data_IF_386729390909
#
_entry.id   IF_386729390909
#
_cell.length_a   1.000
_cell.length_b   1.000
_cell.length_c   1.000
_cell.angle_alpha   90.00
_cell.angle_beta   90.00
_cell.angle_gamma   90.00
#
_symmetry.space_group_name_H-M   'P 1'
#
loop_
_entity.id
_entity.type
_entity.pdbx_description
1 polymer ?
#
# COMPACT_ATOMS: atom_id res chain seq x y z
N UNK A 1 -40.60 -51.51 -1.39
CA UNK A 1 -40.09 -52.42 -2.10
C UNK A 1 -40.62 -51.49 -3.63
N UNK A 2 -40.15 -50.77 -4.31
CA UNK A 2 -40.20 -50.21 -5.86
C UNK A 2 -38.71 -49.68 -6.39
N UNK A 3 -37.75 -50.84 -7.05
CA UNK A 3 -36.53 -49.83 -7.39
C UNK A 3 -36.80 -49.42 -8.57
N UNK A 4 -37.65 -48.71 -9.43
CA UNK A 4 -37.56 -48.01 -10.41
C UNK A 4 -38.30 -46.91 -10.26
N UNK A 5 -37.62 -45.36 -10.35
CA UNK A 5 -38.67 -44.73 -10.74
C UNK A 5 -39.30 -44.83 -11.46
N UNK A 6 -40.09 -43.68 -11.92
CA UNK A 6 -41.43 -42.84 -12.42
C UNK A 6 -40.41 -42.20 -13.65
N UNK A 7 -40.84 -42.92 -14.47
CA UNK A 7 -40.52 -42.49 -15.90
C UNK A 7 -41.18 -41.31 -16.76
N UNK A 8 -40.66 -39.98 -16.61
CA UNK A 8 -41.53 -39.13 -17.06
C UNK A 8 -41.68 -39.15 -19.02
N UNK A 9 -42.47 -39.54 -19.12
CA UNK A 9 -43.51 -39.75 -20.69
C UNK A 9 -43.25 -37.93 -21.32
N UNK A 10 -42.17 -37.82 -22.16
CA UNK A 10 -41.76 -37.24 -23.02
C UNK A 10 -43.14 -36.67 -24.01
N UNK A 11 -43.74 -35.35 -23.94
CA UNK A 11 -45.11 -35.09 -24.17
C UNK A 11 -45.12 -34.57 -25.63
N UNK A 12 -44.08 -35.09 -26.61
CA UNK A 12 -44.28 -35.11 -27.95
C UNK A 12 -43.13 -35.92 -28.51
N UNK A 13 -43.47 -36.79 -29.42
CA UNK A 13 -42.48 -37.14 -29.95
C UNK A 13 -41.92 -36.51 -31.16
N UNK A 14 -40.24 -36.29 -30.74
CA UNK A 14 -39.61 -35.13 -31.07
C UNK A 14 -39.37 -36.04 -33.05
N UNK A 15 -40.37 -34.90 -34.04
CA UNK A 15 -40.25 -35.41 -35.45
C UNK A 15 -38.71 -35.86 -36.03
N UNK A 16 -38.11 -36.97 -36.76
CA UNK A 16 -37.12 -36.87 -37.20
C UNK A 16 -36.81 -35.69 -37.60
N UNK A 17 -37.82 -35.14 -38.95
CA UNK A 17 -37.73 -33.96 -39.43
C UNK A 17 -36.74 -32.64 -38.58
N UNK A 18 -37.26 -32.31 -37.27
CA UNK A 18 -36.44 -31.58 -36.75
C UNK A 18 -35.25 -32.11 -35.96
N UNK A 19 -34.95 -33.53 -35.81
CA UNK A 19 -33.85 -33.57 -35.81
C UNK A 19 -32.50 -33.79 -36.68
N UNK A 20 -33.31 -33.39 -37.87
CA UNK A 20 -32.12 -33.81 -39.36
C UNK A 20 -31.79 -32.26 -39.58
N UNK A 21 -33.22 -30.78 -39.65
CA UNK A 21 -32.80 -29.97 -39.63
C UNK A 21 -31.92 -29.44 -38.71
N UNK A 22 -31.96 -29.81 -37.62
CA UNK A 22 -30.95 -29.65 -36.41
C UNK A 22 -29.51 -29.65 -36.81
N UNK A 23 -29.41 -30.76 -36.81
CA UNK A 23 -28.01 -31.42 -37.50
C UNK A 23 -27.66 -30.86 -38.56
N UNK A 24 -28.48 -30.72 -39.55
CA UNK A 24 -28.29 -29.67 -40.63
C UNK A 24 -27.76 -28.28 -40.64
N UNK A 25 -28.45 -27.56 -39.70
CA UNK A 25 -27.89 -26.07 -38.95
C UNK A 25 -26.65 -26.30 -38.63
N UNK A 26 -26.26 -27.50 -37.03
CA UNK A 26 -25.39 -27.60 -36.74
C UNK A 26 -23.97 -28.07 -37.63
N UNK A 27 -24.17 -28.41 -38.96
CA UNK A 27 -23.53 -28.87 -39.82
C UNK A 27 -23.17 -27.79 -40.67
N UNK A 28 -23.99 -26.91 -41.31
CA UNK A 28 -23.96 -25.46 -41.82
C UNK A 28 -22.80 -24.42 -40.92
N UNK A 29 -23.18 -23.63 -39.75
CA UNK A 29 -22.44 -23.55 -38.66
C UNK A 29 -20.93 -23.65 -38.13
N UNK A 30 -21.02 -25.18 -38.39
CA UNK A 30 -19.20 -25.70 -38.19
C UNK A 30 -18.77 -25.10 -39.38
N UNK A 31 -19.09 -25.68 -40.50
CA UNK A 31 -18.52 -25.50 -41.92
C UNK A 31 -18.31 -23.73 -42.11
N UNK A 32 -19.03 -22.74 -41.44
CA UNK A 32 -18.96 -21.37 -41.76
C UNK A 32 -17.99 -21.09 -41.13
N UNK A 33 -17.52 -21.42 -39.50
CA UNK A 33 -16.86 -21.40 -38.28
C UNK A 33 -15.39 -22.32 -39.21
N UNK A 34 -15.51 -22.91 -39.49
CA UNK A 34 -14.23 -23.67 -39.92
C UNK A 34 -13.70 -22.68 -41.35
N UNK A 35 -14.38 -21.89 -42.24
CA UNK A 35 -14.26 -21.12 -43.17
C UNK A 35 -13.35 -19.52 -43.00
N UNK A 36 -14.13 -19.53 -41.89
CA UNK A 36 -13.72 -18.31 -41.00
C UNK A 36 -12.49 -18.34 -40.22
N UNK A 37 -12.30 -19.69 -39.50
CA UNK A 37 -10.66 -19.95 -38.90
C UNK A 37 -9.67 -19.75 -40.03
N UNK A 38 -10.33 -20.71 -41.28
CA UNK A 38 -8.88 -20.43 -42.33
C UNK A 38 -8.69 -19.10 -42.92
N UNK A 39 -9.59 -17.95 -42.92
CA UNK A 39 -9.23 -16.64 -43.57
C UNK A 39 -8.95 -16.27 -42.58
N UNK A 40 -9.39 -16.39 -41.53
CA UNK A 40 -8.73 -15.37 -40.01
C UNK A 40 -6.98 -15.93 -39.92
N UNK A 41 -6.57 -17.35 -39.62
CA UNK A 41 -5.19 -17.66 -40.14
C UNK A 41 -4.30 -17.39 -41.31
N UNK A 42 -5.06 -16.94 -42.80
CA UNK A 42 -4.33 -16.70 -43.73
C UNK A 42 -3.96 -15.45 -44.04
N UNK A 43 -4.49 -14.43 -43.33
CA UNK A 43 -4.85 -13.34 -43.36
C UNK A 43 -3.65 -12.35 -42.27
N UNK A 44 -3.12 -13.64 -40.80
CA UNK A 44 -2.45 -13.18 -39.92
C UNK A 44 -1.15 -13.45 -40.22
N UNK A 45 0.51 -12.82 -40.30
CA UNK A 45 1.48 -13.06 -40.49
C UNK A 45 1.64 -13.79 -39.53
N UNK A 46 2.74 -14.85 -39.13
CA UNK A 46 3.06 -15.27 -37.91
C UNK A 46 3.21 -14.74 -36.35
N UNK A 47 2.80 -14.86 -35.66
CA UNK A 47 2.69 -13.85 -34.44
C UNK A 47 3.71 -13.48 -34.04
N UNK A 48 4.91 -14.88 -34.19
CA UNK A 48 6.43 -14.09 -34.06
C UNK A 48 7.17 -13.36 -34.03
N UNK A 49 7.33 -13.20 -35.54
CA UNK A 49 8.01 -12.30 -36.33
C UNK A 49 7.26 -10.65 -35.61
N UNK A 50 5.71 -10.54 -35.33
CA UNK A 50 5.05 -9.31 -35.54
C UNK A 50 5.72 -8.79 -33.96
N UNK A 51 5.72 -9.49 -33.19
CA UNK A 51 6.01 -9.24 -31.56
C UNK A 51 7.08 -8.85 -31.59
N UNK A 52 8.39 -9.10 -32.39
CA UNK A 52 9.52 -8.70 -31.91
C UNK A 52 9.86 -7.24 -33.02
N UNK A 53 9.27 -7.30 -33.95
CA UNK A 53 8.80 -6.13 -35.08
C UNK A 53 8.10 -5.33 -34.54
N UNK A 54 7.22 -5.16 -33.88
CA UNK A 54 6.48 -4.53 -33.03
C UNK A 54 7.58 -3.90 -31.80
N UNK A 55 8.31 -4.13 -31.40
CA UNK A 55 9.35 -4.07 -30.38
C UNK A 55 10.18 -2.76 -30.87
N UNK A 56 10.50 -2.99 -32.47
CA UNK A 56 11.47 -1.94 -32.71
C UNK A 56 10.23 -1.04 -34.08
N UNK A 57 9.01 -0.90 -33.92
CA UNK A 57 8.51 0.17 -34.82
C UNK A 57 7.72 0.82 -33.69
N UNK A 58 8.07 0.93 -32.27
CA UNK A 58 7.54 1.73 -31.74
C UNK A 58 7.80 3.57 -31.67
N UNK A 59 9.09 3.80 -32.76
CA UNK A 59 9.44 5.19 -32.99
C UNK A 59 8.92 5.35 -33.92
N UNK A 60 7.71 5.31 -34.26
CA UNK A 60 6.73 5.60 -35.76
C UNK A 60 5.41 6.21 -35.11
N UNK A 61 5.09 7.67 -35.64
CA UNK A 61 3.74 7.40 -35.01
C UNK A 61 2.87 6.84 -35.49
N UNK A 62 2.45 6.01 -34.82
CA UNK A 62 1.55 4.64 -34.98
C UNK A 62 -0.27 5.15 -34.68
N UNK A 63 -0.46 6.54 -33.91
CA UNK A 63 -1.80 6.84 -34.06
C UNK A 63 -2.81 7.50 -35.05
N UNK A 64 -2.58 6.95 -36.64
CA UNK A 64 -3.21 7.12 -37.63
C UNK A 64 -4.07 6.19 -37.73
N UNK A 65 -4.32 4.79 -37.50
CA UNK A 65 -5.35 4.33 -37.46
C UNK A 65 -6.16 3.73 -35.72
N UNK A 66 -7.36 3.55 -35.52
CA UNK A 66 -7.93 3.38 -35.00
C UNK A 66 -7.63 1.47 -34.51
N UNK A 67 -7.85 0.79 -35.44
CA UNK A 67 -7.05 -0.46 -34.93
C UNK A 67 -5.55 -0.82 -34.54
N UNK A 68 -4.68 0.03 -34.44
CA UNK A 68 -3.27 0.22 -33.82
C UNK A 68 -3.85 0.43 -32.70
N UNK A 69 -4.86 1.85 -32.36
CA UNK A 69 -4.87 1.92 -30.95
C UNK A 69 -5.90 0.98 -30.07
N UNK A 70 -6.77 -0.01 -30.59
CA UNK A 70 -7.48 -0.93 -30.23
C UNK A 70 -6.20 -2.02 -30.02
N UNK A 71 -4.94 -2.09 -30.51
CA UNK A 71 -4.46 -3.33 -30.20
C UNK A 71 -3.44 -3.06 -29.55
N UNK A 72 -3.15 -1.30 -29.42
CA UNK A 72 -2.13 -1.19 -28.08
C UNK A 72 -3.21 -0.99 -26.29
N UNK A 73 -4.53 -0.66 -26.62
CA UNK A 73 -5.22 -0.65 -25.47
C UNK A 73 -5.59 -2.30 -25.04
N UNK A 74 -5.45 -2.66 -25.78
CA UNK A 74 -5.79 -4.44 -25.37
C UNK A 74 -4.26 -4.87 -25.04
N UNK A 75 -3.47 -4.89 -25.22
CA UNK A 75 -1.63 -4.90 -25.23
C UNK A 75 -1.82 -4.51 -23.57
N UNK A 76 -2.00 -3.47 -23.12
CA UNK A 76 -2.34 -2.50 -22.17
C UNK A 76 -3.42 -3.34 -20.85
N UNK A 77 -3.99 -3.44 -21.52
CA UNK A 77 -5.15 -4.13 -20.70
C UNK A 77 -4.85 -5.78 -20.31
N UNK A 78 -4.40 -6.41 -20.91
CA UNK A 78 -3.35 -7.73 -20.97
C UNK A 78 -2.49 -8.01 -19.76
N UNK A 79 -1.32 -6.65 -19.77
CA UNK A 79 -0.44 -6.76 -18.98
C UNK A 79 -0.93 -6.41 -17.67
N UNK A 80 -1.63 -5.37 -17.30
CA UNK A 80 -2.66 -4.70 -15.83
C UNK A 80 -3.02 -6.29 -15.62
N UNK A 81 -3.96 -6.54 -16.40
CA UNK A 81 -4.79 -7.90 -16.20
C UNK A 81 -3.83 -9.31 -15.12
N UNK A 82 -2.32 -9.63 -15.88
CA UNK A 82 -1.48 -10.40 -15.73
C UNK A 82 -0.68 -9.78 -14.18
N UNK A 83 -0.58 -8.49 -14.17
CA UNK A 83 0.43 -8.09 -12.77
C UNK A 83 -1.09 -7.85 -11.98
N UNK A 84 -2.33 -7.84 -11.97
CA UNK A 84 -3.06 -8.22 -10.84
C UNK A 84 -3.56 -9.90 -10.45
N UNK A 85 -3.32 -10.96 -11.80
CA UNK A 85 -2.94 -11.98 -11.13
C UNK A 85 -1.76 -12.03 -10.21
N UNK A 86 -0.56 -11.92 -10.54
CA UNK A 86 0.16 -11.91 -10.02
C UNK A 86 0.79 -11.35 -8.33
N UNK A 87 -0.06 -10.29 -8.22
CA UNK A 87 0.05 -9.51 -7.11
C UNK A 87 -1.16 -10.26 -5.90
N UNK A 88 -2.29 -10.87 -6.71
CA UNK A 88 -2.90 -11.75 -6.00
C UNK A 88 -2.44 -13.42 -5.54
N UNK A 89 -1.66 -13.94 -6.65
CA UNK A 89 -0.73 -15.19 -6.73
C UNK A 89 0.17 -14.61 -5.55
N UNK A 90 1.02 -13.72 -5.20
CA UNK A 90 1.87 -13.55 -3.86
C UNK A 90 1.24 -12.92 -2.82
N UNK A 91 0.43 -12.60 -2.99
CA UNK A 91 -0.84 -12.50 -2.00
C UNK A 91 -1.26 -13.27 -1.12
N UNK A 92 -1.94 -14.52 -1.89
CA UNK A 92 -2.59 -15.86 -1.46
C UNK A 92 -1.26 -16.99 -1.11
N UNK A 93 0.01 -16.87 -1.57
CA UNK A 93 1.31 -17.57 -1.50
C UNK A 93 1.62 -17.30 0.01
N UNK A 94 2.16 -16.23 0.29
CA UNK A 94 2.26 -15.53 1.11
C UNK A 94 3.29 -16.28 2.21
N UNK A 95 3.02 -16.94 3.20
CA UNK A 95 4.03 -17.73 3.98
C UNK A 95 3.47 -19.05 3.44
N UNK A 96 2.93 -19.93 2.81
CA UNK A 96 1.93 -21.09 3.10
C UNK A 96 3.29 -21.85 2.34
N UNK A 97 3.42 -23.33 2.72
CA UNK A 97 4.17 -24.15 2.65
C UNK A 97 4.12 -24.84 0.93
N UNK A 98 2.66 -24.52 0.47
CA UNK A 98 1.93 -24.73 -0.83
C UNK A 98 1.31 -23.84 -1.45
N UNK A 99 1.80 -23.63 -2.67
CA UNK A 99 2.00 -22.34 -3.61
C UNK A 99 0.52 -22.78 -4.63
N UNK A 100 -0.11 -21.99 -5.19
CA UNK A 100 -0.80 -22.01 -6.34
C UNK A 100 -0.52 -21.06 -7.19
N UNK A 101 -0.99 -21.32 -8.79
CA UNK A 101 -0.28 -20.50 -9.66
C UNK A 101 -1.48 -20.29 -10.33
N UNK A 102 -1.73 -19.03 -11.02
CA UNK A 102 -2.84 -18.54 -12.24
C UNK A 102 -2.19 -18.39 -13.40
N UNK A 103 -0.87 -18.97 -13.83
CA UNK A 103 -0.40 -18.78 -15.57
C UNK A 103 -1.57 -19.11 -16.23
N UNK A 104 -2.15 -20.21 -16.24
CA UNK A 104 -3.47 -20.61 -16.76
C UNK A 104 -4.21 -19.51 -17.04
N UNK A 105 -4.59 -18.46 -16.35
CA UNK A 105 -5.36 -17.23 -16.64
C UNK A 105 -4.63 -16.33 -17.35
N UNK A 106 -3.29 -16.44 -17.59
CA UNK A 106 -2.77 -15.06 -18.18
C UNK A 106 -3.43 -14.85 -19.47
N UNK A 107 -2.90 -13.55 -20.09
CA UNK A 107 -3.07 -13.44 -21.75
C UNK A 107 -1.51 -13.89 -21.80
N UNK A 108 -0.31 -12.93 -21.58
CA UNK A 108 0.41 -13.34 -22.35
C UNK A 108 1.52 -14.63 -21.70
N UNK A 109 2.39 -15.12 -22.11
CA UNK A 109 3.48 -16.05 -21.80
C UNK A 109 4.67 -15.72 -21.57
N UNK A 110 4.69 -13.96 -21.29
CA UNK A 110 6.04 -13.23 -20.76
C UNK A 110 5.51 -13.43 -19.17
N UNK A 111 6.33 -13.22 -18.50
CA UNK A 111 6.26 -12.83 -16.58
C UNK A 111 5.80 -11.16 -16.99
N UNK A 112 4.85 -10.61 -16.42
CA UNK A 112 4.75 -9.42 -16.35
C UNK A 112 6.06 -8.66 -15.47
N UNK A 113 6.59 -7.77 -15.73
CA UNK A 113 7.74 -7.03 -15.08
C UNK A 113 6.81 -5.77 -14.36
N UNK A 114 6.55 -6.32 -12.97
CA UNK A 114 6.50 -5.09 -12.16
C UNK A 114 7.44 -3.84 -11.95
N UNK A 115 6.56 -2.94 -12.63
CA UNK A 115 7.37 -1.68 -12.93
C UNK A 115 7.98 -1.37 -11.59
N UNK A 116 9.64 -1.44 -11.57
CA UNK A 116 10.14 -1.41 -10.23
C UNK A 116 9.70 0.53 -10.00
N UNK A 117 9.03 1.10 -9.08
CA UNK A 117 8.63 2.08 -8.81
C UNK A 117 10.07 2.58 -8.75
N UNK A 118 10.61 3.43 -9.25
CA UNK A 118 11.58 4.15 -9.22
C UNK A 118 10.46 5.31 -8.41
N UNK A 119 10.34 5.19 -7.08
CA UNK A 119 10.55 6.25 -6.10
C UNK A 119 11.67 6.47 -5.91
N UNK A 120 11.90 7.73 -6.15
CA UNK A 120 13.03 8.33 -6.37
C UNK A 120 12.92 8.73 -5.20
N UNK A 121 13.41 8.14 -4.24
CA UNK A 121 13.44 8.00 -2.74
C UNK A 121 14.13 9.42 -1.85
N UNK A 122 14.36 10.35 -2.95
CA UNK A 122 14.47 11.91 -2.36
C UNK A 122 13.09 12.49 -2.15
N UNK A 123 11.56 12.21 -2.67
CA UNK A 123 10.45 13.09 -2.33
C UNK A 123 9.90 11.92 -1.92
N UNK A 124 9.38 10.78 -1.49
CA UNK A 124 9.25 10.36 -0.66
C UNK A 124 9.15 11.30 1.19
N UNK A 125 7.86 12.02 1.25
CA UNK A 125 7.62 12.86 2.78
C UNK A 125 8.18 11.94 3.79
N UNK A 126 9.49 12.08 3.96
CA UNK A 126 10.61 10.86 4.92
C UNK A 126 10.60 11.90 5.95
N UNK A 127 9.01 11.64 7.37
CA UNK A 127 9.30 12.22 8.79
C UNK A 127 10.71 12.52 8.82
N UNK A 128 11.36 13.42 9.12
CA UNK A 128 12.72 13.73 9.43
C UNK A 128 12.73 13.54 10.61
N UNK A 129 11.86 13.30 11.56
CA UNK A 129 12.07 13.01 13.18
C UNK A 129 12.29 11.39 13.18
N UNK A 130 11.58 10.44 12.18
CA UNK A 130 12.23 9.29 12.34
C UNK A 130 13.73 8.85 11.74
N UNK A 131 13.69 9.43 10.88
CA UNK A 131 15.16 9.83 10.29
C UNK A 131 16.30 9.91 11.66
N UNK A 132 16.24 10.88 12.37
CA UNK A 132 16.82 11.46 13.59
C UNK A 132 16.90 10.83 14.45
N UNK A 133 15.58 9.97 14.58
CA UNK A 133 15.34 8.99 15.76
C UNK A 133 16.58 7.75 15.47
N UNK A 134 16.33 7.02 13.90
CA UNK A 134 16.57 6.09 13.84
C UNK A 134 18.62 6.59 13.97
N UNK A 135 19.07 7.50 13.49
CA UNK A 135 20.24 8.18 13.42
C UNK A 135 20.95 8.05 15.06
N UNK A 136 20.09 8.41 15.96
CA UNK A 136 20.33 8.22 17.42
C UNK A 136 20.55 7.19 17.71
N UNK A 137 19.55 6.11 17.19
CA UNK A 137 19.14 4.87 17.86
C UNK A 137 20.35 4.19 17.00
N UNK A 138 20.93 4.37 15.97
CA UNK A 138 22.20 3.67 15.50
C UNK A 138 23.35 3.63 16.18
N UNK A 139 24.13 4.88 16.94
CA UNK A 139 24.77 4.96 18.01
C UNK A 139 24.85 3.52 19.44
N UNK A 140 25.95 2.77 18.79
CA UNK A 140 26.49 1.64 19.43
C UNK A 140 26.88 1.82 21.10
N UNK A 141 26.56 1.15 22.00
CA UNK A 141 26.49 0.97 23.28
C UNK A 141 28.03 1.35 23.71
N UNK A 142 29.13 1.51 22.71
CA UNK A 142 30.74 2.28 23.33
C UNK A 142 30.59 3.55 22.69
N UNK A 143 29.17 4.61 22.85
CA UNK A 143 29.31 6.00 22.89
C UNK A 143 29.06 6.11 21.35
N UNK A 144 30.00 6.12 20.84
CA UNK A 144 30.11 6.84 19.57
C UNK A 144 30.18 5.87 17.84
N UNK A 145 29.57 6.77 16.88
CA UNK A 145 29.88 6.19 15.52
C UNK A 145 31.18 7.04 14.78
N UNK A 146 31.39 6.48 13.98
CA UNK A 146 32.55 6.55 12.42
C UNK A 146 31.47 6.91 11.46
N UNK A 147 32.04 7.94 11.09
CA UNK A 147 30.57 8.32 9.40
C UNK A 147 31.88 9.01 8.65
N UNK A 148 31.80 8.23 7.17
CA UNK A 148 32.78 8.30 6.30
C UNK A 148 33.81 7.79 6.36
N UNK A 149 34.42 6.56 5.37
CA UNK A 149 35.46 6.22 5.39
C UNK A 149 36.34 6.56 4.88
N UNK A 150 37.80 6.13 5.36
CA UNK A 150 39.03 6.86 4.97
C UNK A 150 39.81 8.14 6.28
N UNK A 151 40.36 8.83 5.73
CA UNK A 151 41.41 9.44 6.49
C UNK A 151 40.26 10.90 7.06
N UNK A 152 39.08 11.05 6.54
CA UNK A 152 38.09 12.13 6.96
C UNK A 152 37.02 11.32 7.79
N UNK A 153 37.17 10.52 8.60
CA UNK A 153 36.27 9.66 9.65
C UNK A 153 35.94 10.65 10.38
N UNK A 154 34.68 11.23 10.42
CA UNK A 154 34.13 12.11 11.35
C UNK A 154 33.41 10.79 12.40
N UNK A 155 34.16 11.26 13.77
CA UNK A 155 33.35 10.61 15.00
C UNK A 155 32.18 11.25 15.29
N UNK A 156 31.22 10.44 15.61
CA UNK A 156 29.76 11.27 15.67
C UNK A 156 29.29 10.22 17.33
N UNK A 157 29.08 11.35 18.33
CA UNK A 157 28.23 11.11 19.66
C UNK A 157 26.99 11.52 20.04
N UNK A 158 26.60 10.88 20.54
CA UNK A 158 24.86 11.50 21.16
C UNK A 158 24.65 12.62 21.99
N UNK A 159 26.13 13.31 22.20
CA UNK A 159 25.97 14.55 22.91
C UNK A 159 26.65 15.31 21.80
N UNK A 160 26.87 15.17 20.41
CA UNK A 160 27.34 16.43 19.40
C UNK A 160 26.44 17.08 19.62
N UNK A 161 26.31 18.47 19.24
CA UNK A 161 25.54 19.70 19.30
C UNK A 161 24.74 19.46 18.52
N UNK A 162 24.61 19.84 16.83
CA UNK A 162 23.67 18.80 16.57
C UNK A 162 22.84 17.84 16.51
N UNK A 163 23.50 16.60 16.88
CA UNK A 163 22.48 15.53 17.72
C UNK A 163 21.66 15.97 18.83
N UNK A 164 21.95 16.64 19.82
CA UNK A 164 21.08 16.59 20.81
C UNK A 164 20.10 17.53 20.23
N UNK A 165 20.57 18.48 19.28
CA UNK A 165 19.70 19.43 19.40
C UNK A 165 18.29 19.26 18.63
N UNK A 166 18.09 18.37 16.94
CA UNK A 166 17.31 17.38 16.26
C UNK A 166 16.67 16.67 17.83
N UNK A 167 17.60 15.79 18.22
CA UNK A 167 16.74 15.21 19.53
C UNK A 167 15.62 15.98 20.63
N UNK A 168 16.60 16.96 20.62
CA UNK A 168 15.61 17.71 21.81
C UNK A 168 14.48 18.23 21.12
N UNK A 169 14.21 18.59 19.82
CA UNK A 169 13.01 19.09 18.87
C UNK A 169 12.04 18.18 18.94
N UNK A 170 12.72 16.57 18.58
CA UNK A 170 11.66 15.07 18.48
C UNK A 170 10.86 15.37 19.89
N UNK A 171 11.44 15.61 21.20
CA UNK A 171 11.11 15.70 22.48
C UNK A 171 10.26 16.69 22.91
N UNK A 172 9.83 17.51 21.73
CA UNK A 172 9.37 18.75 22.42
C UNK A 172 7.39 18.17 21.94
N UNK A 173 7.61 17.22 20.67
CA UNK A 173 6.56 16.44 20.36
C UNK A 173 6.19 16.28 21.30
N UNK A 174 6.55 15.15 22.40
CA UNK A 174 6.24 14.38 23.38
C UNK A 174 5.87 15.17 24.78
N UNK A 175 5.70 16.90 24.60
CA UNK A 175 5.48 17.25 26.16
C UNK A 175 3.90 17.15 26.44
N UNK A 176 3.45 16.99 27.88
CA UNK A 176 1.77 16.92 28.11
C UNK A 176 1.02 17.54 27.53
N UNK A 177 -0.12 17.00 26.79
CA UNK A 177 -1.01 17.87 25.81
C UNK A 177 -1.10 19.20 26.63
N UNK A 178 -1.44 20.37 25.70
CA UNK A 178 -1.46 21.57 26.13
C UNK A 178 -0.27 22.71 25.77
N UNK A 179 0.14 22.23 25.19
CA UNK A 179 1.91 22.45 24.45
C UNK A 179 1.62 22.57 22.85
N UNK A 180 1.12 23.67 21.91
CA UNK A 180 0.92 23.68 21.09
C UNK A 180 2.42 24.02 19.97
N UNK A 181 3.17 22.68 19.48
CA UNK A 181 3.99 22.76 19.16
C UNK A 181 4.35 23.34 17.49
N UNK A 182 2.90 23.14 17.00
CA UNK A 182 2.59 22.97 15.84
C UNK A 182 3.01 22.35 14.66
N UNK A 183 3.12 22.01 13.76
CA UNK A 183 3.58 21.05 12.43
C UNK A 183 5.17 21.33 11.96
N UNK A 184 5.95 20.41 12.52
CA UNK A 184 7.15 20.58 12.36
C UNK A 184 7.73 19.54 11.08
N UNK A 185 6.90 19.12 11.07
CA UNK A 185 7.55 18.11 9.88
C UNK A 185 7.91 18.04 8.27
N UNK A 186 8.23 19.56 8.04
CA UNK A 186 8.88 20.03 7.05
C UNK A 186 10.07 20.58 7.13
N UNK A 187 10.77 20.84 8.31
CA UNK A 187 11.61 21.71 8.26
C UNK A 187 12.60 20.82 9.36
N UNK A 188 13.90 21.25 9.05
CA UNK A 188 15.10 20.76 10.34
C UNK A 188 15.02 21.73 11.38
N UNK A 189 14.06 20.80 12.61
CA UNK A 189 14.04 21.76 13.66
C UNK A 189 14.74 21.45 14.52
N UNK A 190 15.89 22.42 15.36
CA UNK A 190 16.97 22.35 16.11
C UNK A 190 16.59 22.95 17.28
N UNK A 191 16.72 22.72 18.53
CA UNK A 191 16.03 23.55 19.84
C UNK A 191 17.92 23.06 20.49
N UNK A 192 18.23 24.72 21.15
CA UNK A 192 19.15 24.63 22.12
C UNK A 192 18.70 23.74 23.58
N UNK A 193 19.48 22.98 24.05
CA UNK A 193 19.48 22.38 25.35
C UNK A 193 19.16 23.44 26.58
N UNK A 194 19.62 24.72 26.79
CA UNK A 194 19.01 25.98 27.28
C UNK A 194 17.75 25.96 26.95
N UNK A 195 16.80 26.02 25.89
CA UNK A 195 15.79 26.64 25.34
C UNK A 195 14.37 25.35 25.46
N UNK A 196 15.54 23.87 25.38
CA UNK A 196 14.54 22.54 25.82
C UNK A 196 14.38 22.66 27.34
N UNK A 197 15.37 22.69 27.75
CA UNK A 197 15.39 22.44 29.81
C UNK A 197 13.96 23.35 30.44
N UNK A 198 14.37 25.02 29.43
CA UNK A 198 13.13 25.96 30.13
C UNK A 198 11.63 25.18 29.07
N UNK A 199 11.42 24.72 28.67
CA UNK A 199 10.42 24.80 27.80
C UNK A 199 9.96 23.33 28.67
N UNK A 200 10.79 22.33 28.72
CA UNK A 200 10.69 21.41 29.46
C UNK A 200 10.06 21.73 31.48
N UNK A 201 10.49 22.33 31.73
CA UNK A 201 10.43 23.15 33.22
C UNK A 201 8.85 23.54 33.06
N UNK A 202 8.75 24.75 32.07
CA UNK A 202 7.64 25.11 32.14
C UNK A 202 6.05 24.38 31.45
N UNK A 203 6.69 23.04 30.92
CA UNK A 203 5.71 22.06 30.59
C UNK A 203 5.63 21.40 32.27
N UNK A 204 6.11 21.16 33.00
CA UNK A 204 6.24 20.26 33.98
C UNK A 204 5.23 21.18 34.98
N UNK A 205 5.55 22.60 35.27
CA UNK A 205 4.49 23.02 36.01
C UNK A 205 3.48 23.74 35.42
N UNK A 206 3.36 23.69 34.48
CA UNK A 206 2.02 23.83 33.74
C UNK A 206 0.97 22.78 34.09
N UNK A 207 1.63 21.39 33.59
CA UNK A 207 0.24 20.42 33.81
C UNK A 207 0.58 19.96 35.34
N UNK A 208 1.73 20.12 36.07
CA UNK A 208 1.28 20.22 37.75
C UNK A 208 0.09 20.96 38.07
N UNK A 209 0.00 22.30 37.62
CA UNK A 209 -0.72 23.44 38.57
C UNK A 209 -2.30 22.92 37.88
N UNK A 210 -2.23 22.25 36.58
CA UNK A 210 -3.94 21.90 35.84
C UNK A 210 -3.88 20.99 37.10
N UNK A 211 -2.70 19.60 37.47
CA UNK A 211 -3.51 18.57 38.18
C UNK A 211 -4.24 19.02 39.87
N UNK A 212 -3.53 20.03 39.60
CA UNK A 212 -3.58 20.57 41.51
C UNK A 212 -5.03 21.37 41.50
N UNK A 213 -5.72 21.92 39.76
CA UNK A 213 -7.07 21.95 39.83
C UNK A 213 -8.01 21.26 40.11
N UNK A 214 -7.88 19.96 39.43
CA UNK A 214 -8.64 19.22 39.25
C UNK A 214 -8.43 18.39 40.21
N UNK A 215 -8.25 18.26 41.27
CA UNK A 215 -8.19 17.71 42.41
C UNK A 215 -9.31 18.69 43.26
N UNK A 216 -10.68 18.11 43.41
CA UNK A 216 -11.58 18.79 44.36
C UNK A 216 -11.32 18.25 45.83
N UNK A 217 -10.81 19.92 46.63
CA UNK A 217 -10.71 19.90 47.77
C UNK A 217 -11.90 19.61 48.69
N UNK A 218 -11.63 18.52 49.62
CA UNK A 218 -12.53 17.68 50.16
C UNK A 218 -13.21 19.13 50.91
N UNK A 219 -14.41 18.83 50.69
CA UNK A 219 -15.31 20.13 51.59
C UNK A 219 -15.05 20.28 53.21
N UNK A 220 -14.55 21.00 53.91
CA UNK A 220 -14.31 20.90 55.31
C UNK A 220 -15.98 21.08 55.60
N UNK A 221 -15.88 20.58 56.15
CA UNK A 221 -17.36 20.82 56.92
C UNK A 221 -17.48 21.44 58.00
N UNK A 222 -18.07 22.91 58.19
CA UNK A 222 -18.00 23.44 58.86
C UNK A 222 -18.95 23.75 59.86
N UNK A 223 -18.07 22.81 61.08
CA UNK A 223 -19.01 22.84 62.51
C UNK A 223 -19.36 24.25 62.88
N UNK A 224 -20.65 24.43 62.41
CA UNK A 224 -20.86 25.06 63.34
C UNK A 224 -21.06 25.29 64.78
N UNK A 225 -20.04 26.25 65.57
CA UNK A 225 -20.16 26.18 67.43
C UNK A 225 -21.31 26.73 67.43
N UNK A 226 -22.50 26.41 68.11
CA UNK A 226 -23.60 26.88 68.89
C UNK A 226 -22.76 27.33 70.28
N UNK A 227 -22.82 28.75 70.81
CA UNK A 227 -22.59 29.16 72.27
C UNK A 227 -23.72 29.07 72.78
N UNK A 228 -24.08 28.40 73.52
CA UNK A 228 -25.15 28.94 74.56
C UNK A 228 -25.21 29.71 75.76
N UNK A 229 -25.85 30.77 75.51
CA UNK A 229 -25.53 31.89 76.36
C UNK A 229 -26.41 31.41 78.07
N UNK A 230 -26.12 30.95 78.91
CA UNK A 230 -26.84 31.24 79.94
C UNK A 230 -26.43 32.26 80.86
N UNK A 231 -27.88 33.15 80.61
CA UNK A 231 -28.28 34.34 81.54
C UNK A 231 -28.91 33.82 83.14
N UNK A 232 -27.98 34.35 83.67
CA UNK A 232 -28.34 34.66 85.44
C UNK A 232 -29.56 34.98 85.62
#
# INVERSE_FOLDING_TARGET
MSAWGKIHTIEEPISFDKITSEQLARSLQEKEIKKYAVTVIEEIPEITEIAEKASELFEIDQTESDAVIAHMLQADLNEEYDLMLKRTEKKFNRDSKVNISYLNYRAGVKEPEEPKADVDDEDRDFDRFVSIEKEYASIPRCGYKKVGDGGTSQIVTKHDMLMTSRINACRVLEFPPGIQTGDTGGFDVKLNNKVFNSLRQHSHAHCSKEKAKAHPKPQTKSQATLKATNTN
#
